data_IF_527696554268
#
_entry.id   IF_527696554268
#
_cell.length_a   1.000
_cell.length_b   1.000
_cell.length_c   1.000
_cell.angle_alpha   90.00
_cell.angle_beta   90.00
_cell.angle_gamma   90.00
#
_symmetry.space_group_name_H-M   'P 1'
#
loop_
_entity.id
_entity.type
_entity.pdbx_description
1 polymer ?
#
# COMPACT_ATOMS: atom_id res chain seq x y z
N UNK A 1 -7.32 6.20 16.37
CA UNK A 1 -6.49 6.33 14.47
C UNK A 1 -5.88 4.94 15.56
N UNK A 2 -5.49 3.80 14.13
CA UNK A 2 -4.72 2.87 14.50
C UNK A 2 -3.87 3.09 12.78
N UNK A 3 -2.71 1.59 13.07
CA UNK A 3 -2.23 1.79 11.84
C UNK A 3 -2.47 0.42 11.05
N UNK A 4 -2.41 0.58 9.32
CA UNK A 4 -3.27 -0.55 8.59
C UNK A 4 -2.82 -2.00 9.02
N UNK A 5 -1.80 -2.09 9.45
CA UNK A 5 -0.57 -3.21 9.98
C UNK A 5 -1.52 -3.79 11.11
N UNK A 6 -2.58 -3.16 11.43
CA UNK A 6 -3.70 -4.17 12.47
C UNK A 6 -5.14 -4.46 12.06
N UNK A 7 -5.57 -4.51 10.79
CA UNK A 7 -6.45 -4.85 10.33
C UNK A 7 -6.03 -5.69 8.63
N UNK A 8 -4.57 -5.25 8.12
CA UNK A 8 -4.58 -5.89 7.33
C UNK A 8 -3.04 -6.46 7.16
N UNK A 9 -2.40 -6.75 6.15
CA UNK A 9 -1.11 -7.37 5.64
C UNK A 9 -0.91 -6.98 4.40
N UNK A 10 0.31 -7.42 3.84
CA UNK A 10 0.47 -6.79 2.20
C UNK A 10 1.67 -7.34 1.89
N UNK A 11 1.60 -7.55 0.72
CA UNK A 11 3.21 -8.54 -0.09
C UNK A 11 3.21 -7.38 -1.15
N UNK A 12 4.51 -7.64 -1.67
CA UNK A 12 4.97 -6.66 -2.59
C UNK A 12 5.25 -7.82 -3.94
N UNK A 13 5.21 -6.99 -4.96
CA UNK A 13 5.81 -8.15 -6.08
C UNK A 13 6.16 -6.70 -6.77
N UNK A 14 7.64 -7.19 -7.76
CA UNK A 14 7.57 -6.32 -8.78
C UNK A 14 8.20 -6.47 -10.01
N UNK A 15 8.27 -5.83 -10.90
CA UNK A 15 8.53 -6.42 -12.49
C UNK A 15 9.05 -5.02 -12.57
N UNK A 16 10.52 -5.29 -13.42
CA UNK A 16 11.13 -4.57 -13.62
C UNK A 16 11.29 -2.81 -12.98
N UNK A 17 10.22 -1.37 -13.93
CA UNK A 17 9.97 -0.53 -13.33
C UNK A 17 8.78 -0.19 -12.21
N UNK A 18 7.73 -1.58 -12.66
CA UNK A 18 6.47 -1.84 -12.11
C UNK A 18 6.37 -2.26 -10.75
N UNK A 19 6.00 -1.96 -9.43
CA UNK A 19 6.26 -2.73 -8.34
C UNK A 19 4.09 -2.29 -7.98
N UNK A 20 4.17 -3.79 -7.54
CA UNK A 20 2.87 -3.76 -6.73
C UNK A 20 2.65 -4.10 -5.36
N UNK A 21 1.58 -3.75 -4.54
CA UNK A 21 1.37 -4.05 -3.49
C UNK A 21 0.39 -4.58 -3.28
N UNK A 22 0.14 -5.65 -2.83
CA UNK A 22 -1.06 -6.08 -2.27
C UNK A 22 -1.61 -5.82 -0.59
N UNK A 23 -2.59 -5.55 -0.43
CA UNK A 23 -3.47 -5.26 0.95
C UNK A 23 -4.38 -5.99 1.42
N UNK A 24 -4.52 -7.14 2.28
CA UNK A 24 -5.55 -8.03 2.80
C UNK A 24 -5.66 -7.91 3.81
N UNK A 25 -7.05 -7.71 3.93
CA UNK A 25 -7.94 -7.48 5.54
C UNK A 25 -7.89 -9.04 5.97
N UNK A 26 -7.44 -8.88 7.06
CA UNK A 26 -7.41 -10.07 7.86
C UNK A 26 -8.78 -10.61 8.20
N UNK A 27 -9.37 -9.81 7.88
CA UNK A 27 -11.19 -10.06 8.10
C UNK A 27 -11.82 -9.42 7.63
N UNK A 28 -12.60 -9.93 7.07
CA UNK A 28 -13.68 -9.61 5.81
C UNK A 28 -14.43 -8.36 6.08
N UNK A 29 -14.85 -8.40 7.43
CA UNK A 29 -16.03 -7.20 8.39
C UNK A 29 -14.41 -5.71 8.21
N UNK A 30 -13.45 -6.23 7.92
CA UNK A 30 -12.65 -4.81 7.65
C UNK A 30 -12.10 -4.14 6.39
N UNK A 31 -12.70 -4.95 5.21
CA UNK A 31 -12.56 -4.48 3.63
C UNK A 31 -13.51 -3.20 3.55
N UNK A 32 -14.39 -2.85 4.34
CA UNK A 32 -15.16 -1.52 3.61
C UNK A 32 -13.92 -0.37 4.65
N UNK A 33 -13.03 -0.76 5.45
CA UNK A 33 -12.53 0.51 6.25
C UNK A 33 -11.26 0.23 4.87
N UNK A 34 -10.63 -0.36 4.45
CA UNK A 34 -9.62 -0.48 3.20
C UNK A 34 -10.37 0.09 2.10
N UNK A 35 -11.30 -0.41 1.61
CA UNK A 35 -12.37 0.57 0.35
C UNK A 35 -11.97 1.72 0.57
N UNK A 36 -12.54 2.47 1.66
CA UNK A 36 -12.91 3.72 2.22
C UNK A 36 -11.60 4.30 2.57
N UNK A 37 -10.66 4.15 2.99
CA UNK A 37 -9.48 5.06 3.43
C UNK A 37 -8.22 4.65 2.79
N UNK A 38 -8.07 3.57 2.06
CA UNK A 38 -6.66 2.78 1.82
C UNK A 38 -6.63 3.36 -0.01
N UNK A 39 -6.65 4.81 -0.28
CA UNK A 39 -7.40 5.11 -2.14
C UNK A 39 -5.85 5.51 -2.45
N UNK A 40 -5.99 5.60 -3.71
CA UNK A 40 -4.97 5.49 -4.96
C UNK A 40 -4.23 6.74 -4.10
N UNK A 41 -4.85 8.10 -4.20
CA UNK A 41 -3.96 9.45 -3.44
C UNK A 41 -2.81 8.53 -2.03
N UNK A 42 -3.93 8.45 -0.81
CA UNK A 42 -3.14 8.00 0.29
C UNK A 42 -2.05 7.52 -0.09
N UNK A 43 -2.26 6.35 -0.79
CA UNK A 43 -1.12 5.32 -1.25
C UNK A 43 -0.49 6.26 -1.55
N UNK A 44 -0.42 7.25 -3.05
CA UNK A 44 0.76 7.86 -3.69
C UNK A 44 1.80 9.09 -2.37
N UNK A 45 0.72 9.41 -2.09
CA UNK A 45 1.15 10.40 -0.71
C UNK A 45 1.94 9.76 -0.07
N UNK A 46 1.61 8.58 0.84
CA UNK A 46 2.47 8.03 1.47
C UNK A 46 3.55 7.69 0.99
N UNK A 47 4.37 7.49 -0.06
CA UNK A 47 5.20 7.23 -0.29
C UNK A 47 5.65 8.05 -1.70
N UNK A 48 5.43 9.49 -0.99
CA UNK A 48 6.04 10.64 -1.93
C UNK A 48 7.86 11.04 -1.68
N UNK A 49 8.20 11.06 -3.09
CA UNK A 49 9.69 10.91 -3.11
C UNK A 49 10.05 9.51 -3.11
N UNK A 50 9.20 8.62 -3.20
CA UNK A 50 9.42 7.02 -3.62
C UNK A 50 8.96 6.85 -5.13
N UNK A 51 7.53 6.80 -5.04
CA UNK A 51 6.85 6.29 -6.54
C UNK A 51 6.67 7.55 -7.09
N UNK A 52 7.29 7.95 -7.91
CA UNK A 52 7.52 8.65 -9.01
C UNK A 52 6.21 8.44 -10.13
N UNK A 53 6.05 7.94 -10.48
CA UNK A 53 4.61 7.53 -11.39
C UNK A 53 3.36 7.55 -10.74
N UNK A 54 2.35 6.77 -11.54
CA UNK A 54 0.66 6.72 -10.96
C UNK A 54 0.82 5.41 -9.99
N UNK A 55 -0.58 5.66 -9.33
CA UNK A 55 -0.68 4.67 -8.15
C UNK A 55 -2.21 4.26 -8.88
N UNK A 56 -2.19 2.91 -9.08
CA UNK A 56 -3.53 2.69 -9.60
C UNK A 56 -3.96 1.81 -8.47
N UNK A 57 -5.26 1.69 -8.04
CA UNK A 57 -6.01 0.99 -7.04
C UNK A 57 -6.87 -0.34 -7.66
N UNK A 58 -6.80 -1.85 -7.51
CA UNK A 58 -7.89 -2.37 -8.09
C UNK A 58 -8.43 -2.98 -7.05
N UNK A 59 -9.64 -3.39 -7.02
CA UNK A 59 -10.01 -3.94 -5.86
C UNK A 59 -10.44 -5.56 -6.08
N UNK A 60 -10.26 -6.41 -5.04
CA UNK A 60 -10.38 -7.61 -4.95
C UNK A 60 -11.22 -7.72 -3.91
N UNK A 61 -12.42 -7.77 -4.06
CA UNK A 61 -13.44 -8.22 -3.38
C UNK A 61 -13.91 -9.55 -2.61
N UNK A 62 -13.56 -10.15 -3.66
CA UNK A 62 -13.44 -11.56 -2.95
C UNK A 62 -12.11 -12.15 -2.26
N UNK A 63 -11.44 -11.64 -2.03
CA UNK A 63 -10.43 -11.80 -1.57
C UNK A 63 -10.46 -10.88 -0.36
N UNK A 64 -11.02 -9.53 0.00
CA UNK A 64 -10.85 -9.37 1.23
C UNK A 64 -9.51 -8.21 0.86
N UNK A 65 -9.27 -8.03 -0.56
CA UNK A 65 -7.58 -7.35 -0.61
C UNK A 65 -8.42 -6.15 -1.78
N UNK A 66 -6.70 -5.34 -2.15
CA UNK A 66 -6.78 -3.99 -2.71
C UNK A 66 -5.41 -4.20 -3.15
N UNK A 67 -5.42 -4.69 -4.46
CA UNK A 67 -4.03 -4.54 -5.11
C UNK A 67 -3.76 -2.99 -6.08
N UNK A 68 -2.21 -2.55 -5.45
CA UNK A 68 -2.02 -0.96 -6.20
C UNK A 68 -0.64 -1.52 -6.82
N UNK A 69 -0.60 -0.98 -7.99
CA UNK A 69 0.40 -1.22 -9.33
C UNK A 69 0.85 0.61 -9.69
N UNK A 70 1.99 0.10 -9.12
CA UNK A 70 2.63 1.81 -8.89
C UNK A 70 3.93 2.11 -10.43
N UNK A 71 4.24 2.53 -11.21
CA UNK A 71 4.70 2.86 -12.18
C UNK A 71 6.05 3.48 -11.38
N UNK A 72 7.31 3.62 -11.68
CA UNK A 72 8.41 4.41 -11.01
C UNK A 72 8.93 3.98 -10.00
N UNK A 73 8.27 2.94 -9.24
CA UNK A 73 8.57 2.92 -8.16
C UNK A 73 9.90 2.51 -7.87
N UNK A 74 10.69 1.63 -8.86
CA UNK A 74 12.28 1.59 -8.91
C UNK A 74 13.21 1.84 -9.68
N UNK A 75 12.73 2.88 -10.49
CA UNK A 75 13.41 3.60 -11.35
C UNK A 75 14.34 4.37 -10.90
N UNK A 76 14.69 5.07 -11.15
CA UNK A 76 15.44 6.06 -10.69
C UNK A 76 15.61 6.18 -9.10
N UNK A 77 14.65 6.27 -8.61
CA UNK A 77 14.71 5.81 -7.08
C UNK A 77 15.39 4.69 -6.25
N UNK A 78 16.08 4.23 -7.17
CA UNK A 78 16.90 3.13 -6.59
C UNK A 78 17.55 3.92 -5.15
N UNK A 79 18.13 4.77 -5.69
CA UNK A 79 19.19 5.09 -4.52
C UNK A 79 18.59 5.90 -2.89
N UNK A 80 17.33 6.52 -3.47
CA UNK A 80 16.51 6.78 -2.12
C UNK A 80 15.59 5.66 -1.74
N UNK A 81 15.18 4.52 -2.56
CA UNK A 81 14.86 3.67 -1.94
C UNK A 81 15.29 2.72 -1.40
N UNK A 82 16.15 3.12 -0.99
CA UNK A 82 17.54 2.58 -0.17
C UNK A 82 16.84 2.22 1.02
N UNK A 83 17.09 3.23 1.71
CA UNK A 83 16.58 3.61 3.12
C UNK A 83 15.17 2.90 2.78
N UNK A 84 14.30 2.71 2.64
CA UNK A 84 13.13 2.02 2.78
C UNK A 84 13.45 0.44 2.55
N UNK A 85 14.40 0.61 1.38
CA UNK A 85 14.07 -1.00 0.86
C UNK A 85 15.98 -1.76 1.27
N UNK A 86 16.27 -1.22 2.39
CA UNK A 86 17.24 -2.10 3.05
C UNK A 86 17.37 -3.58 3.31
N UNK A 87 15.98 -3.58 3.88
CA UNK A 87 16.02 -5.46 3.79
C UNK A 87 15.08 -5.65 3.08
N UNK A 88 15.12 -4.84 2.17
CA UNK A 88 14.14 -6.09 0.88
C UNK A 88 12.67 -6.37 0.97
N UNK A 89 11.82 -5.38 1.91
CA UNK A 89 10.24 -5.84 1.91
C UNK A 89 9.89 -4.50 2.47
N UNK A 90 10.34 -3.02 2.02
CA UNK A 90 10.21 -2.11 2.10
C UNK A 90 8.47 -1.09 2.11
N UNK A 91 8.20 -1.29 0.45
CA UNK A 91 7.02 -1.14 0.16
C UNK A 91 6.00 -1.36 1.15
N UNK A 92 5.78 -2.73 0.75
CA UNK A 92 4.64 -3.24 1.94
C UNK A 92 4.38 -2.94 3.01
N UNK A 93 5.81 -3.09 4.13
CA UNK A 93 6.10 -2.53 5.45
C UNK A 93 6.08 -1.89 5.24
N UNK A 94 6.16 -0.55 4.64
CA UNK A 94 5.86 1.13 4.74
C UNK A 94 4.46 1.58 4.57
N UNK A 95 3.82 0.78 3.94
CA UNK A 95 2.83 0.83 3.77
C UNK A 95 1.44 0.74 4.86
N UNK A 96 1.97 -0.39 5.38
CA UNK A 96 1.45 -0.94 6.93
C UNK A 96 1.43 0.12 7.83
N UNK A 97 2.17 0.90 7.79
CA UNK A 97 2.35 2.26 8.85
C UNK A 97 1.13 3.62 8.65
N UNK A 98 0.33 3.48 7.37
CA UNK A 98 -0.10 4.15 6.92
C UNK A 98 -1.63 4.00 8.04
N UNK A 99 -1.79 5.93 8.55
CA UNK A 99 -2.73 5.56 9.49
C UNK A 99 -4.21 5.88 9.32
N UNK A 100 -5.24 4.99 9.52
CA UNK A 100 -6.69 4.85 9.42
C UNK A 100 -7.01 5.43 10.68
N UNK A 101 -8.74 5.41 10.43
CA UNK A 101 -9.52 6.08 11.19
C UNK A 101 -10.13 4.23 11.59
N UNK A 102 -9.96 4.38 13.04
CA UNK A 102 -10.81 3.01 13.30
C UNK A 102 -12.27 2.61 12.95
N UNK A 103 -12.87 3.93 13.14
CA UNK A 103 -14.35 3.81 13.36
C UNK A 103 -15.06 5.30 12.81
N UNK A 104 -15.58 5.09 11.62
CA UNK A 104 -16.28 5.51 10.70
C UNK A 104 -17.43 5.80 11.99
N UNK A 105 -17.22 6.70 12.16
CA UNK A 105 -18.42 6.71 12.67
C UNK A 105 -19.73 6.80 12.46
N UNK A 106 -20.48 6.57 13.29
CA UNK A 106 -21.41 6.08 13.05
C UNK A 106 -22.31 7.35 12.38
#
# INVERSE_FOLDING_TARGET
MMKLREIAHSRTGDKGNTSNISVIAYHEKHYPLLLAQVTSARVKAHFAGVVEGEVVRYELPNLSALNFVMSGALGGGVTRSLALDAHGKSLSSALLDLEIEDAPNP
#
